data_IF_175353615200
#
_entry.id   IF_175353615200
#
_cell.length_a   1.000
_cell.length_b   1.000
_cell.length_c   1.000
_cell.angle_alpha   90.00
_cell.angle_beta   90.00
_cell.angle_gamma   90.00
#
_symmetry.space_group_name_H-M   'P 1'
#
loop_
_entity.id
_entity.type
_entity.pdbx_description
1 polymer ?
#
# COMPACT_ATOMS: atom_id res chain seq x y z
N UNK A 1 -20.87 3.96 -21.95
CA UNK A 1 -19.84 4.25 -21.07
C UNK A 1 -19.25 3.16 -20.18
N UNK A 2 -18.32 2.98 -20.30
CA UNK A 2 -17.95 1.87 -19.14
C UNK A 2 -16.60 2.30 -18.27
N UNK A 3 -16.96 2.24 -17.03
CA UNK A 3 -16.13 2.70 -15.94
C UNK A 3 -15.68 1.56 -15.18
N UNK A 4 -14.27 1.09 -15.00
CA UNK A 4 -13.64 0.32 -13.83
C UNK A 4 -12.92 0.92 -13.33
N UNK A 5 -12.94 0.42 -11.73
CA UNK A 5 -11.92 0.92 -10.70
C UNK A 5 -11.67 -0.56 -10.15
N UNK A 6 -10.49 -0.30 -9.28
CA UNK A 6 -9.62 -1.51 -8.51
C UNK A 6 -10.13 -1.07 -7.20
N UNK A 7 -10.78 -0.11 -6.59
CA UNK A 7 -11.29 0.06 -4.99
C UNK A 7 -12.79 -0.01 -5.23
N UNK A 8 -12.67 -1.43 -4.09
CA UNK A 8 -14.16 -1.71 -4.21
C UNK A 8 -15.12 -0.54 -3.37
N UNK A 9 -16.14 -0.16 -4.07
CA UNK A 9 -16.35 1.29 -3.95
C UNK A 9 -18.22 1.52 -2.95
N UNK A 10 -17.93 1.31 -1.93
CA UNK A 10 -19.51 0.93 -0.96
C UNK A 10 -20.28 0.74 -2.41
N UNK A 11 -21.48 -0.02 -1.54
CA UNK A 11 -22.56 -0.50 -2.78
C UNK A 11 -23.48 1.10 -2.64
N UNK A 12 -24.06 1.78 -1.60
CA UNK A 12 -24.98 2.97 -1.35
C UNK A 12 -24.36 4.00 -2.36
N UNK A 13 -23.26 4.26 -2.19
CA UNK A 13 -22.20 5.26 -3.09
C UNK A 13 -22.43 4.78 -4.79
N UNK A 14 -22.12 3.58 -4.91
CA UNK A 14 -22.19 3.39 -6.26
C UNK A 14 -23.55 3.44 -6.72
N UNK A 15 -24.54 3.37 -5.64
CA UNK A 15 -26.02 2.96 -6.72
C UNK A 15 -26.18 4.87 -6.85
N UNK A 16 -26.01 5.54 -6.06
CA UNK A 16 -26.51 7.34 -6.10
C UNK A 16 -25.24 8.05 -7.31
N UNK A 17 -23.90 7.38 -7.45
CA UNK A 17 -22.97 8.06 -8.09
C UNK A 17 -22.99 7.55 -9.38
N UNK A 18 -23.65 6.08 -9.71
CA UNK A 18 -23.65 5.65 -10.97
C UNK A 18 -24.77 4.99 -11.36
N UNK A 19 -26.15 5.58 -10.79
CA UNK A 19 -27.44 4.96 -10.71
C UNK A 19 -28.03 4.46 -12.03
N UNK A 20 -27.57 5.09 -12.89
CA UNK A 20 -27.87 4.96 -14.69
C UNK A 20 -27.49 3.77 -14.93
N UNK A 21 -25.84 2.96 -14.22
CA UNK A 21 -25.33 2.43 -15.07
C UNK A 21 -25.44 0.92 -14.11
N UNK A 22 -25.42 -0.21 -15.24
CA UNK A 22 -25.37 -1.42 -14.39
C UNK A 22 -23.83 -1.64 -14.05
N UNK A 23 -24.03 -2.61 -12.50
CA UNK A 23 -22.91 -2.24 -11.53
C UNK A 23 -22.36 -4.32 -11.52
N UNK A 24 -20.99 -4.15 -12.14
CA UNK A 24 -20.77 -5.75 -12.12
C UNK A 24 -19.32 -5.50 -11.51
N UNK A 25 -19.18 -6.79 -10.69
CA UNK A 25 -17.92 -6.61 -9.84
C UNK A 25 -16.78 -8.21 -9.75
N UNK A 26 -16.03 -7.90 -10.13
CA UNK A 26 -14.35 -8.48 -10.41
C UNK A 26 -13.99 -8.99 -8.62
N UNK A 27 -14.45 -10.02 -8.33
CA UNK A 27 -13.77 -9.98 -6.89
C UNK A 27 -12.88 -11.74 -7.10
N UNK A 28 -12.80 -12.06 -8.19
CA UNK A 28 -11.51 -13.12 -8.16
C UNK A 28 -10.57 -12.74 -8.55
N UNK A 29 -9.50 -13.41 -7.87
CA UNK A 29 -7.95 -13.37 -7.67
C UNK A 29 -7.59 -14.12 -8.95
N UNK A 30 -6.64 -13.59 -9.63
CA UNK A 30 -6.05 -14.23 -10.83
C UNK A 30 -5.50 -15.34 -10.20
N UNK A 31 -5.17 -16.68 -11.15
CA UNK A 31 -4.51 -17.63 -10.98
C UNK A 31 -3.28 -17.65 -10.34
N UNK A 32 -3.20 -18.35 -9.65
CA UNK A 32 -1.23 -18.45 -9.01
C UNK A 32 -1.14 -17.15 -8.18
N UNK A 33 -2.27 -16.38 -7.63
CA UNK A 33 -2.09 -15.36 -6.78
C UNK A 33 -1.94 -16.04 -5.44
N UNK A 34 -0.73 -15.65 -4.65
CA UNK A 34 -0.45 -16.43 -3.54
C UNK A 34 -0.93 -15.00 -2.28
N UNK A 35 -1.66 -15.18 -0.95
CA UNK A 35 -1.42 -14.60 0.10
C UNK A 35 -0.24 -13.42 0.31
N UNK A 36 -0.58 -12.35 0.71
CA UNK A 36 0.71 -11.44 1.63
C UNK A 36 0.78 -11.99 2.92
N UNK A 37 1.73 -12.19 3.29
CA UNK A 37 2.19 -12.50 4.70
C UNK A 37 2.42 -11.03 5.09
N UNK A 38 1.67 -10.54 5.75
CA UNK A 38 1.42 -9.12 6.92
C UNK A 38 1.68 -9.54 8.16
N UNK A 39 2.91 -8.56 8.81
CA UNK A 39 3.55 -8.78 10.25
C UNK A 39 3.22 -6.94 10.80
N UNK A 40 2.87 -6.91 12.06
CA UNK A 40 2.92 -5.76 12.94
C UNK A 40 4.68 -6.16 13.42
N UNK A 41 5.42 -4.81 13.22
CA UNK A 41 6.30 -5.05 13.87
C UNK A 41 6.64 -3.22 14.66
N UNK A 42 7.37 -3.35 15.87
CA UNK A 42 7.62 -2.23 16.36
C UNK A 42 8.39 -1.71 16.39
N UNK A 43 8.83 -0.52 16.13
CA UNK A 43 10.02 0.69 15.66
C UNK A 43 10.98 0.72 16.29
N UNK A 44 11.17 -0.20 17.59
CA UNK A 44 12.46 -0.49 18.24
C UNK A 44 13.09 -1.59 17.21
N UNK A 45 12.27 -2.29 16.49
CA UNK A 45 12.88 -3.06 15.62
C UNK A 45 12.85 -3.11 14.03
N UNK A 46 12.71 -1.87 13.68
CA UNK A 46 13.28 -1.29 12.44
C UNK A 46 14.50 -2.02 12.08
N UNK A 47 15.80 -1.81 12.45
CA UNK A 47 17.25 -2.54 12.52
C UNK A 47 16.93 -3.66 11.64
N UNK A 48 16.15 -4.75 12.12
CA UNK A 48 15.87 -6.20 11.53
C UNK A 48 14.73 -5.87 10.29
N UNK A 49 13.75 -5.09 10.11
CA UNK A 49 13.15 -4.64 8.69
C UNK A 49 13.25 -4.15 7.71
N UNK A 50 14.70 -3.35 8.04
CA UNK A 50 15.85 -2.96 7.16
C UNK A 50 16.35 -4.03 6.79
N UNK A 51 17.77 -4.93 7.63
CA UNK A 51 18.65 -5.98 7.19
C UNK A 51 17.45 -7.32 6.14
N UNK A 52 16.33 -7.31 6.51
CA UNK A 52 15.19 -8.34 5.81
C UNK A 52 15.35 -7.68 4.22
N UNK A 53 14.56 -6.59 4.39
CA UNK A 53 14.67 -5.99 2.81
C UNK A 53 15.72 -5.53 2.46
N UNK A 54 16.87 -5.55 3.14
CA UNK A 54 18.22 -5.34 2.43
C UNK A 54 18.42 -7.00 1.47
N UNK A 55 18.19 -8.05 2.26
CA UNK A 55 18.81 -9.68 2.04
C UNK A 55 17.63 -9.33 0.51
N UNK A 56 16.31 -9.17 1.09
CA UNK A 56 15.91 -9.81 -0.45
C UNK A 56 16.47 -9.04 -1.43
N UNK A 57 16.46 -7.75 -1.90
CA UNK A 57 16.96 -7.01 -2.70
C UNK A 57 18.44 -7.37 -3.39
N UNK A 58 19.05 -7.75 -2.05
CA UNK A 58 20.07 -8.58 -2.64
C UNK A 58 20.08 -9.94 -3.57
N UNK A 59 18.82 -10.51 -3.50
CA UNK A 59 18.55 -11.79 -4.17
C UNK A 59 18.03 -11.14 -5.67
N UNK A 60 17.88 -9.79 -5.70
CA UNK A 60 17.10 -9.34 -7.07
C UNK A 60 15.89 -9.35 -7.16
N UNK A 61 15.14 -8.83 -5.59
CA UNK A 61 13.52 -8.64 -5.41
C UNK A 61 13.74 -6.84 -5.05
N UNK A 62 12.48 -6.78 -5.63
CA UNK A 62 12.25 -4.99 -5.80
C UNK A 62 11.39 -4.96 -4.28
N UNK A 63 11.43 -4.10 -3.35
CA UNK A 63 10.95 -3.26 -2.49
C UNK A 63 10.20 -2.13 -2.16
N UNK A 64 9.21 -1.42 -1.71
CA UNK A 64 8.50 -0.42 -1.41
C UNK A 64 8.81 0.12 0.09
N UNK A 65 9.02 1.20 -0.06
CA UNK A 65 9.37 1.95 1.43
C UNK A 65 8.14 3.22 1.35
N UNK A 66 7.51 3.14 2.35
CA UNK A 66 6.27 4.46 2.24
C UNK A 66 6.55 5.34 3.33
N UNK A 67 7.40 6.87 3.09
CA UNK A 67 6.89 7.71 4.01
C UNK A 67 5.95 8.69 3.85
N UNK A 68 5.30 9.08 4.93
CA UNK A 68 3.86 9.82 4.65
C UNK A 68 3.98 11.44 4.87
N UNK A 69 5.71 11.40 5.02
CA UNK A 69 5.58 13.22 4.65
C UNK A 69 7.00 13.02 3.64
N UNK A 70 7.46 14.38 3.03
CA UNK A 70 8.71 14.30 2.24
C UNK A 70 9.05 14.63 2.65
N UNK A 71 9.28 16.16 3.77
CA UNK A 71 10.09 16.81 4.26
C UNK A 71 9.35 16.89 6.10
N UNK A 72 10.28 17.25 7.25
CA UNK A 72 9.70 17.10 8.09
C UNK A 72 8.59 18.18 8.38
N UNK A 73 7.53 18.00 9.21
CA UNK A 73 6.33 18.96 9.64
C UNK A 73 5.98 18.94 10.99
N UNK A 74 6.10 20.31 11.73
CA UNK A 74 5.80 20.54 12.88
C UNK A 74 3.80 19.74 13.78
N UNK A 75 3.29 20.06 12.27
CA UNK A 75 1.63 19.86 12.49
C UNK A 75 1.77 17.86 12.73
N UNK A 76 2.99 17.27 11.88
CA UNK A 76 2.41 15.69 11.90
C UNK A 76 3.97 15.07 12.25
N UNK A 77 3.71 14.16 13.65
CA UNK A 77 4.53 13.85 13.91
C UNK A 77 4.85 12.10 13.14
N UNK A 78 5.80 12.25 12.03
CA UNK A 78 5.51 10.96 11.12
C UNK A 78 7.54 11.02 10.23
N UNK A 79 7.70 9.95 9.58
CA UNK A 79 8.55 9.88 9.25
C UNK A 79 9.03 10.54 7.57
N UNK A 80 9.32 11.14 7.53
CA UNK A 80 10.07 11.87 6.26
C UNK A 80 10.89 11.24 5.33
N UNK A 81 10.96 11.53 4.41
CA UNK A 81 11.46 10.53 2.90
C UNK A 81 12.95 11.16 2.99
N UNK A 82 13.22 12.38 3.23
CA UNK A 82 14.37 12.71 3.36
C UNK A 82 14.79 12.36 4.24
N UNK A 83 14.92 12.20 5.51
CA UNK A 83 15.21 12.05 6.76
C UNK A 83 15.93 10.33 6.40
N UNK A 84 14.88 9.31 6.01
CA UNK A 84 14.99 8.22 5.95
C UNK A 84 15.58 7.46 4.86
N UNK A 85 15.92 8.66 3.74
CA UNK A 85 17.30 8.44 2.72
C UNK A 85 18.40 8.71 3.23
N UNK A 86 18.80 9.61 4.12
CA UNK A 86 19.86 10.07 4.58
C UNK A 86 20.72 9.21 5.76
N UNK A 87 19.60 8.40 6.56
CA UNK A 87 19.67 7.04 7.77
C UNK A 87 19.79 5.86 7.16
#
# INVERSE_FOLDING_TARGET
QLIMTATPIPRTLAMSAYADLDTSILDELPPGRTPVNTVLVTDTRRVEVIERVRGACAEGRQAYWVCTLIEESEELTCQAAETTYED
#
